data_IF_260618122355
#
_entry.id   IF_260618122355
#
_cell.length_a   1.000
_cell.length_b   1.000
_cell.length_c   1.000
_cell.angle_alpha   90.00
_cell.angle_beta   90.00
_cell.angle_gamma   90.00
#
_symmetry.space_group_name_H-M   'P 1'
#
loop_
_entity.id
_entity.type
_entity.pdbx_description
1 polymer ?
#
# COMPACT_ATOMS: atom_id res chain seq x y z
N UNK A 1 -9.82 6.66 -20.51
CA UNK A 1 -8.77 5.99 -20.28
C UNK A 1 -8.00 5.88 -19.13
N UNK A 2 -8.10 4.90 -18.33
CA UNK A 2 -6.66 4.83 -16.81
C UNK A 2 -5.52 5.28 -16.83
N UNK A 3 -4.99 5.01 -18.65
CA UNK A 3 -4.07 5.61 -18.83
C UNK A 3 -3.80 7.37 -19.07
N UNK A 4 -4.86 8.05 -18.45
CA UNK A 4 -4.81 9.55 -18.80
C UNK A 4 -4.83 10.05 -17.50
N UNK A 5 -5.01 9.85 -16.18
CA UNK A 5 -4.91 10.04 -15.23
C UNK A 5 -3.51 10.85 -15.11
N UNK A 6 -3.64 11.93 -15.50
CA UNK A 6 -2.79 13.17 -14.65
C UNK A 6 -1.82 12.79 -13.51
N UNK A 7 -0.77 12.29 -13.15
CA UNK A 7 0.53 12.11 -12.10
C UNK A 7 -0.10 10.50 -11.68
N UNK A 8 1.41 10.56 -10.82
CA UNK A 8 1.47 9.09 -9.82
C UNK A 8 0.56 9.23 -8.81
N UNK A 9 0.13 10.78 -7.58
CA UNK A 9 -0.53 10.58 -7.44
C UNK A 9 -1.86 10.26 -7.13
N UNK A 10 -2.76 10.54 -8.70
CA UNK A 10 -4.13 10.02 -9.05
C UNK A 10 -4.26 8.75 -9.24
N UNK A 11 -3.05 8.13 -9.85
CA UNK A 11 -3.30 6.94 -9.71
C UNK A 11 -3.48 6.11 -8.51
N UNK A 12 -1.94 6.80 -7.47
CA UNK A 12 -2.10 6.18 -6.66
C UNK A 12 -3.43 6.42 -5.65
N UNK A 13 -4.44 7.16 -5.95
CA UNK A 13 -5.85 7.37 -5.34
C UNK A 13 -6.81 6.41 -5.95
N UNK A 14 -6.66 6.59 -7.23
CA UNK A 14 -7.84 5.41 -8.42
C UNK A 14 -7.65 4.23 -7.74
N UNK A 15 -6.24 3.83 -7.64
CA UNK A 15 -5.95 2.12 -7.54
C UNK A 15 -6.12 1.46 -6.41
N UNK A 16 -5.85 3.05 -5.31
CA UNK A 16 -6.42 2.49 -3.65
C UNK A 16 -7.41 2.09 -3.45
N UNK A 17 -8.48 3.10 -4.44
CA UNK A 17 -10.13 3.09 -3.83
C UNK A 17 -10.50 1.56 -4.56
N UNK A 18 -9.68 1.65 -6.13
CA UNK A 18 -9.94 0.41 -6.64
C UNK A 18 -9.85 -0.77 -5.64
N UNK A 19 -8.81 -0.83 -5.27
CA UNK A 19 -8.48 -2.18 -4.14
C UNK A 19 -9.44 -2.61 -3.16
N UNK A 20 -9.24 -0.77 -2.27
CA UNK A 20 -10.41 -1.13 -1.11
C UNK A 20 -11.69 -1.60 -1.70
N UNK A 21 -12.03 -1.22 -2.70
CA UNK A 21 -13.66 -1.48 -3.20
C UNK A 21 -13.91 -3.23 -3.43
N UNK A 22 -12.72 -3.64 -3.74
CA UNK A 22 -12.85 -5.45 -4.33
C UNK A 22 -12.75 -5.81 -3.09
N UNK A 23 -12.05 -5.15 -2.07
CA UNK A 23 -11.76 -6.16 -0.52
C UNK A 23 -13.15 -6.57 0.26
N UNK A 24 -14.15 -5.06 -0.48
CA UNK A 24 -15.37 -5.20 0.64
C UNK A 24 -16.35 -6.09 -0.50
N UNK A 25 -16.36 -6.01 -1.83
CA UNK A 25 -17.08 -6.92 -2.34
C UNK A 25 -16.98 -7.92 -3.15
N UNK A 26 -15.54 -8.57 -2.17
CA UNK A 26 -15.10 -9.81 -3.11
C UNK A 26 -13.92 -10.20 -2.15
N UNK A 27 -14.20 -10.39 -0.81
CA UNK A 27 -13.34 -10.50 0.59
C UNK A 27 -12.58 -11.13 0.50
N UNK A 28 -12.81 -12.50 -0.42
CA UNK A 28 -12.54 -14.30 -0.33
C UNK A 28 -11.94 -14.12 -1.76
N UNK A 29 -11.66 -13.28 -2.53
CA UNK A 29 -10.84 -13.12 -3.56
C UNK A 29 -9.30 -13.07 -3.24
N UNK A 30 -8.57 -13.68 -2.49
CA UNK A 30 -7.42 -13.10 -1.62
C UNK A 30 -6.41 -13.09 -2.65
N UNK A 31 -6.04 -13.84 -3.19
CA UNK A 31 -4.85 -14.01 -4.30
C UNK A 31 -5.08 -12.81 -5.35
N UNK A 32 -6.32 -12.85 -5.31
CA UNK A 32 -6.17 -11.07 -6.35
C UNK A 32 -6.07 -10.09 -5.74
N UNK A 33 -6.68 -9.94 -4.14
CA UNK A 33 -6.52 -9.06 -3.66
C UNK A 33 -5.33 -9.27 -3.32
N UNK A 34 -4.39 -9.43 -2.55
CA UNK A 34 -3.04 -9.91 -2.33
C UNK A 34 -2.01 -9.43 -3.49
N UNK A 35 -2.58 -9.74 -4.39
CA UNK A 35 -1.52 -9.15 -5.95
C UNK A 35 -1.92 -7.54 -6.20
N UNK A 36 -3.02 -7.23 -6.25
CA UNK A 36 -3.36 -5.66 -6.50
C UNK A 36 -2.45 -4.78 -5.00
N UNK A 37 -3.01 -5.47 -3.98
CA UNK A 37 -1.91 -5.00 -2.81
C UNK A 37 -0.70 -4.73 -3.02
N UNK A 38 0.23 -6.20 -3.31
CA UNK A 38 1.56 -5.82 -3.70
C UNK A 38 2.08 -4.96 -4.92
N UNK A 39 0.98 -4.79 -6.01
CA UNK A 39 1.29 -4.00 -6.85
C UNK A 39 1.37 -2.81 -6.79
N UNK A 40 0.28 -2.13 -5.98
CA UNK A 40 0.10 -0.92 -5.34
C UNK A 40 1.56 -0.34 -4.45
N UNK A 41 1.63 -1.32 -3.63
CA UNK A 41 3.21 -0.97 -2.81
C UNK A 41 4.23 -1.12 -3.80
N UNK A 42 4.16 -1.92 -4.18
CA UNK A 42 5.67 -1.80 -5.56
C UNK A 42 5.66 -0.36 -6.08
N UNK A 43 4.44 0.18 -6.96
CA UNK A 43 4.74 1.35 -7.60
C UNK A 43 4.87 2.91 -6.37
N UNK A 44 4.21 2.94 -5.49
CA UNK A 44 4.66 4.03 -4.40
C UNK A 44 5.88 3.63 -4.07
N UNK A 45 6.65 2.39 -3.75
CA UNK A 45 8.10 2.95 -3.09
C UNK A 45 9.19 3.21 -4.30
N UNK A 46 8.83 3.38 -5.55
CA UNK A 46 9.47 4.26 -6.52
C UNK A 46 8.84 5.65 -6.60
N UNK A 47 8.24 6.50 -5.60
CA UNK A 47 7.80 7.95 -6.02
C UNK A 47 8.80 8.55 -4.71
N UNK A 48 9.12 9.52 -5.02
CA UNK A 48 9.89 10.41 -4.02
C UNK A 48 9.17 11.08 -2.70
N UNK A 49 7.62 11.33 -3.05
CA UNK A 49 6.86 11.77 -1.98
C UNK A 49 5.65 10.71 -2.02
N UNK A 50 5.93 9.40 -1.70
CA UNK A 50 4.92 7.96 -1.46
C UNK A 50 4.60 8.78 -0.16
N UNK A 51 5.45 9.02 0.88
CA UNK A 51 4.64 9.02 2.04
C UNK A 51 5.03 10.61 2.55
N UNK A 52 4.61 11.35 1.65
CA UNK A 52 4.56 12.49 2.04
C UNK A 52 3.02 13.32 1.70
N UNK A 53 2.63 14.30 2.67
CA UNK A 53 1.23 14.92 2.02
C UNK A 53 0.02 14.06 1.80
N UNK A 54 -0.47 14.34 0.43
CA UNK A 54 -1.93 13.25 0.36
C UNK A 54 -1.80 12.31 0.13
N UNK A 55 -0.39 11.55 -0.85
CA UNK A 55 -0.02 10.36 -0.86
C UNK A 55 -0.03 9.37 0.41
N UNK A 56 0.50 9.98 1.16
CA UNK A 56 0.79 9.34 2.49
C UNK A 56 -0.96 9.21 3.33
N UNK A 57 -1.66 10.16 3.54
CA UNK A 57 -3.10 10.46 3.80
C UNK A 57 -3.92 8.68 2.85
N UNK A 58 -3.49 8.57 1.57
CA UNK A 58 -4.17 7.71 1.08
C UNK A 58 -3.68 6.65 1.22
N UNK A 59 -2.36 6.46 1.54
CA UNK A 59 -1.28 5.04 1.88
C UNK A 59 -2.09 4.13 3.47
N UNK A 60 -2.13 5.51 4.14
CA UNK A 60 -2.59 5.33 5.12
C UNK A 60 -3.90 4.76 5.76
N UNK A 61 -4.73 5.00 4.46
CA UNK A 61 -6.58 4.86 4.35
C UNK A 61 -6.07 2.79 3.82
N UNK A 62 -5.46 3.07 2.69
CA UNK A 62 -5.21 1.75 2.62
C UNK A 62 -4.93 0.62 3.43
N UNK A 63 -3.59 0.83 3.91
CA UNK A 63 -2.92 0.17 5.15
C UNK A 63 -4.01 -0.36 6.25
N UNK A 64 -5.07 0.68 6.83
CA UNK A 64 -6.02 0.36 7.46
C UNK A 64 -6.75 -0.41 7.05
N UNK A 65 -7.53 -0.49 5.83
CA UNK A 65 -8.21 -1.56 4.90
C UNK A 65 -8.03 -2.36 4.62
N UNK A 66 -6.28 -2.68 4.34
CA UNK A 66 -5.66 -4.12 4.55
C UNK A 66 -5.50 -4.90 5.70
N UNK A 67 -5.46 -4.26 6.84
CA UNK A 67 -5.26 -4.95 8.00
C UNK A 67 -6.76 -5.26 8.54
N UNK A 68 -7.84 -4.87 8.41
CA UNK A 68 -9.19 -4.89 8.95
C UNK A 68 -9.54 -6.73 7.69
N UNK A 69 -9.22 -6.10 6.70
CA UNK A 69 -9.46 -7.36 6.02
C UNK A 69 -8.71 -8.49 5.95
N UNK A 70 -7.72 -8.51 6.37
CA UNK A 70 -6.81 -9.56 6.58
C UNK A 70 -6.77 -10.24 8.09
N UNK A 71 -7.64 -9.27 9.03
CA UNK A 71 -8.15 -10.03 10.08
C UNK A 71 -9.25 -10.95 9.69
N UNK A 72 -10.42 -10.32 9.21
CA UNK A 72 -11.55 -10.84 8.74
C UNK A 72 -11.60 -12.16 7.60
N UNK A 73 -10.41 -12.20 7.05
CA UNK A 73 -10.23 -13.35 6.05
C UNK A 73 -8.76 -14.03 6.51
N UNK A 74 -8.62 -14.11 8.14
CA UNK A 74 -7.43 -15.01 8.52
C UNK A 74 -6.31 -14.72 7.49
N UNK A 75 -5.58 -13.51 7.03
CA UNK A 75 -4.55 -13.42 6.53
C UNK A 75 -3.68 -12.50 6.85
N UNK A 76 -3.60 -12.52 8.37
CA UNK A 76 -2.77 -12.14 8.82
C UNK A 76 -0.76 -12.65 9.01
N UNK A 77 -0.77 -13.68 8.79
CA UNK A 77 0.46 -14.10 8.25
C UNK A 77 0.93 -13.63 6.99
N UNK A 78 0.29 -13.02 5.61
CA UNK A 78 0.11 -12.68 5.28
C UNK A 78 0.52 -10.94 5.29
N UNK A 79 -0.34 -9.97 6.16
CA UNK A 79 -0.01 -9.26 6.44
C UNK A 79 1.58 -9.00 7.52
N UNK A 80 1.90 -9.98 8.01
CA UNK A 80 3.63 -9.70 8.43
C UNK A 80 4.57 -9.59 7.49
N UNK A 81 4.46 -10.69 6.38
CA UNK A 81 5.43 -10.74 5.47
C UNK A 81 5.10 -9.37 4.62
N UNK A 82 3.92 -8.50 4.29
CA UNK A 82 3.91 -7.20 3.55
C UNK A 82 4.58 -6.47 4.53
N UNK A 83 4.59 -6.60 5.68
CA UNK A 83 5.22 -5.25 7.08
C UNK A 83 6.66 -5.67 6.80
N UNK A 84 7.40 -6.69 6.90
CA UNK A 84 8.72 -7.28 6.58
C UNK A 84 9.53 -6.81 5.28
N UNK A 85 8.44 -7.39 4.23
CA UNK A 85 9.26 -6.86 3.03
C UNK A 85 8.95 -5.07 2.76
N UNK A 86 8.63 -4.71 3.25
CA UNK A 86 8.22 -2.90 3.11
C UNK A 86 9.50 -2.41 3.85
N UNK A 87 9.88 -2.72 4.91
CA UNK A 87 10.74 -2.53 5.92
C UNK A 87 11.85 -2.71 5.93
N UNK A 88 11.96 -3.94 4.96
CA UNK A 88 13.50 -4.60 4.20
C UNK A 88 13.67 -3.73 2.75
N UNK A 89 13.24 -2.73 1.87
CA UNK A 89 12.70 -1.98 0.88
C UNK A 89 13.43 -0.33 1.34
N UNK A 90 12.24 -0.26 2.62
CA UNK A 90 12.58 1.02 3.01
C UNK A 90 14.29 1.67 3.54
N UNK A 91 14.68 0.29 4.12
CA UNK A 91 15.87 0.60 4.34
C UNK A 91 17.18 0.36 3.29
N UNK A 92 16.75 0.40 2.17
CA UNK A 92 17.94 0.27 1.01
C UNK A 92 17.83 1.84 0.35
N UNK A 93 16.74 2.55 0.98
CA UNK A 93 17.17 4.05 0.41
C UNK A 93 18.42 5.06 1.26
N UNK A 94 18.96 5.40 -0.04
CA UNK A 94 19.78 6.26 0.61
C UNK A 94 19.50 7.79 0.81
N UNK A 95 17.88 8.04 0.83
CA UNK A 95 17.40 9.18 1.32
C UNK A 95 16.96 9.09 2.90
N UNK A 96 17.79 9.59 3.57
CA UNK A 96 16.82 9.38 4.77
C UNK A 96 15.68 9.72 5.56
N UNK A 97 15.28 11.05 4.70
CA UNK A 97 13.79 11.56 5.48
C UNK A 97 12.68 10.69 4.65
N UNK A 98 13.22 10.12 3.33
CA UNK A 98 11.94 9.08 2.86
C UNK A 98 12.61 7.70 3.60
N UNK A 99 13.56 7.02 3.80
CA UNK A 99 13.71 6.14 4.46
C UNK A 99 12.91 6.17 5.80
N UNK A 100 13.00 6.92 7.16
CA UNK A 100 12.50 7.47 8.18
C UNK A 100 10.54 7.60 8.13
N UNK A 101 9.86 8.50 6.80
CA UNK A 101 8.88 8.26 7.07
C UNK A 101 8.22 6.41 6.23
N UNK A 102 8.92 5.82 5.25
CA UNK A 102 8.43 4.89 4.74
C UNK A 102 8.59 3.87 5.58
N UNK A 103 9.50 3.71 6.89
CA UNK A 103 9.85 2.67 8.19
C UNK A 103 8.31 3.05 8.94
N UNK A 104 7.94 4.28 9.14
CA UNK A 104 7.10 4.90 10.22
C UNK A 104 5.82 3.93 9.76
N UNK A 105 5.23 4.00 8.12
CA UNK A 105 4.32 3.88 7.29
C UNK A 105 4.54 1.92 7.91
N UNK A 106 5.37 1.58 7.38
CA UNK A 106 5.54 0.14 7.66
C UNK A 106 5.48 -0.35 9.50
N UNK A 107 5.76 0.46 9.72
CA UNK A 107 6.13 0.27 11.32
C UNK A 107 4.46 -0.11 11.68
N UNK A 108 3.43 0.61 11.29
CA UNK A 108 2.19 0.91 11.58
C UNK A 108 1.31 -0.32 11.38
N UNK A 109 1.42 -1.17 10.27
CA UNK A 109 0.77 -2.53 10.14
C UNK A 109 1.19 -3.65 11.31
#
# INVERSE_FOLDING_TARGET
SYKEAKGPATRLQWYSNYVTNLMAIEPDSKDLIKKHVATLLGDYTGMVDSFWGRNYRVLESLRKKVSEWSVSTKESKWLAMVKDSGLKRCSQSTQETYKTSCEKYYKSY
#
